data_IF_275860057428
#
_entry.id   IF_275860057428
#
_cell.length_a   1.000
_cell.length_b   1.000
_cell.length_c   1.000
_cell.angle_alpha   90.00
_cell.angle_beta   90.00
_cell.angle_gamma   90.00
#
_symmetry.space_group_name_H-M   'P 1'
#
loop_
_entity.id
_entity.type
_entity.pdbx_description
1 polymer ?
#
# COMPACT_ATOMS: atom_id res chain seq x y z
N UNK A 1 -6.66 10.95 27.38
CA UNK A 1 -6.25 9.53 28.00
C UNK A 1 -7.24 8.34 26.98
N UNK A 2 -6.92 7.78 26.16
CA UNK A 2 -7.47 7.58 24.95
C UNK A 2 -7.03 5.99 25.42
N UNK A 3 -8.72 4.79 25.57
CA UNK A 3 -8.08 3.67 25.90
C UNK A 3 -7.50 2.66 24.53
N UNK A 4 -6.51 2.23 25.16
CA UNK A 4 -6.55 0.75 23.88
C UNK A 4 -7.19 0.02 24.38
N UNK A 5 -8.16 -0.48 23.09
CA UNK A 5 -8.81 -1.61 23.16
C UNK A 5 -8.22 -3.03 23.27
N UNK A 6 -8.16 -3.66 24.41
CA UNK A 6 -7.47 -5.05 24.93
C UNK A 6 -7.51 -5.56 23.71
N UNK A 7 -6.37 -6.02 22.63
CA UNK A 7 -6.10 -7.08 21.70
C UNK A 7 -5.52 -8.10 22.80
N UNK A 8 -6.34 -9.11 23.08
CA UNK A 8 -5.83 -10.21 24.01
C UNK A 8 -4.22 -10.54 22.82
N UNK A 9 -3.29 -10.84 24.21
CA UNK A 9 -2.29 -11.46 24.10
C UNK A 9 -2.26 -12.59 23.07
N UNK A 10 -1.72 -12.61 21.71
CA UNK A 10 -1.97 -13.77 20.85
C UNK A 10 -1.34 -15.12 21.21
N UNK A 11 -1.72 -16.24 21.32
CA UNK A 11 -1.61 -17.59 22.37
C UNK A 11 -0.43 -17.80 21.32
N UNK A 12 0.87 -18.16 22.28
CA UNK A 12 1.76 -19.10 21.13
C UNK A 12 1.51 -19.44 19.71
N UNK A 13 0.45 -20.52 19.85
CA UNK A 13 -0.13 -21.38 18.74
C UNK A 13 -0.92 -20.53 17.57
N UNK A 14 -1.62 -19.50 17.53
CA UNK A 14 -2.48 -17.69 16.95
C UNK A 14 -0.86 -17.24 16.19
N UNK A 15 -0.18 -17.11 17.03
CA UNK A 15 1.00 -16.55 16.45
C UNK A 15 2.13 -17.75 15.86
N UNK A 16 2.28 -19.09 15.71
CA UNK A 16 2.84 -20.11 15.38
C UNK A 16 1.65 -19.82 14.01
N UNK A 17 0.54 -19.79 13.92
CA UNK A 17 -0.56 -20.31 13.21
C UNK A 17 0.07 -19.07 11.74
N UNK A 18 -0.26 -18.15 12.30
CA UNK A 18 0.17 -16.45 11.58
C UNK A 18 1.72 -16.68 11.09
N UNK A 19 3.09 -17.28 11.53
CA UNK A 19 4.07 -17.45 11.46
C UNK A 19 4.16 -18.47 10.41
N UNK A 20 3.80 -19.40 10.06
CA UNK A 20 3.31 -20.96 9.07
C UNK A 20 2.98 -20.44 8.00
N UNK A 21 1.71 -19.34 8.31
CA UNK A 21 0.91 -18.77 7.26
C UNK A 21 1.92 -17.98 6.25
N UNK A 22 2.58 -17.12 7.05
CA UNK A 22 3.88 -16.16 6.37
C UNK A 22 5.08 -16.66 5.94
N UNK A 23 5.52 -17.94 6.14
CA UNK A 23 6.44 -18.94 6.37
C UNK A 23 7.61 -17.77 6.97
N UNK A 24 7.27 -17.42 8.21
CA UNK A 24 8.22 -16.66 9.10
C UNK A 24 8.44 -17.76 9.94
N UNK A 25 9.99 -18.37 10.90
CA UNK A 25 10.56 -18.78 10.88
C UNK A 25 10.26 -17.52 12.90
N UNK A 26 9.84 -18.03 14.01
CA UNK A 26 9.52 -17.74 15.24
C UNK A 26 10.77 -16.85 15.93
N UNK A 27 11.69 -17.91 15.36
CA UNK A 27 13.25 -17.29 15.63
C UNK A 27 13.53 -15.70 14.96
N UNK A 28 13.55 -15.62 13.87
CA UNK A 28 13.32 -14.51 13.25
C UNK A 28 12.29 -12.88 13.53
N UNK A 29 11.43 -13.07 14.29
CA UNK A 29 10.82 -12.32 14.74
C UNK A 29 11.11 -12.08 16.21
N UNK A 30 11.93 -12.34 16.86
CA UNK A 30 12.91 -11.89 17.63
C UNK A 30 14.30 -11.31 17.94
N UNK A 31 14.79 -11.70 16.56
CA UNK A 31 16.27 -11.27 16.00
C UNK A 31 15.96 -9.58 15.15
N UNK A 32 17.07 -8.93 16.19
CA UNK A 32 16.85 -7.65 15.81
C UNK A 32 17.60 -6.53 14.60
N UNK A 33 17.83 -7.68 13.78
CA UNK A 33 17.83 -7.48 12.32
C UNK A 33 17.28 -6.48 11.38
N UNK A 34 17.54 -5.52 10.98
CA UNK A 34 16.71 -4.45 9.90
C UNK A 34 16.17 -4.76 8.37
N UNK A 35 16.52 -6.22 8.05
CA UNK A 35 15.84 -6.51 6.69
C UNK A 35 15.23 -7.60 7.18
N UNK A 36 14.16 -7.69 7.39
CA UNK A 36 12.78 -9.13 7.11
C UNK A 36 12.43 -8.96 5.74
N UNK A 37 12.42 -10.15 4.89
CA UNK A 37 11.26 -10.43 4.50
C UNK A 37 10.63 -11.56 4.28
N UNK A 38 8.86 -11.28 4.00
CA UNK A 38 8.40 -12.31 3.99
C UNK A 38 8.19 -12.88 2.10
N UNK A 39 8.42 -13.93 2.04
CA UNK A 39 8.21 -14.89 1.07
C UNK A 39 6.90 -14.89 1.09
N UNK A 40 6.01 -14.88 -0.17
CA UNK A 40 4.36 -14.99 -0.43
C UNK A 40 4.61 -16.34 -1.64
N UNK A 41 3.99 -17.32 -1.49
CA UNK A 41 4.45 -18.23 -2.51
C UNK A 41 3.16 -18.15 -3.58
N UNK A 42 3.08 -17.31 -4.41
CA UNK A 42 2.07 -17.55 -5.66
C UNK A 42 1.27 -18.84 -6.17
N UNK A 43 0.64 -19.27 -5.46
CA UNK A 43 -0.15 -20.16 -5.89
C UNK A 43 -0.88 -20.99 -7.06
N UNK A 44 -1.43 -19.54 -7.61
CA UNK A 44 -1.66 -19.55 -8.91
C UNK A 44 -1.53 -18.13 -10.08
N UNK A 45 -1.29 -18.89 -10.97
CA UNK A 45 -1.25 -17.69 -12.33
C UNK A 45 -2.76 -17.55 -13.24
N UNK A 46 -2.91 -16.21 -13.63
CA UNK A 46 -4.31 -16.43 -14.66
C UNK A 46 -3.49 -16.67 -15.81
N UNK A 47 -3.68 -17.38 -16.64
CA UNK A 47 -3.99 -17.59 -17.95
C UNK A 47 -4.89 -16.82 -18.69
N UNK A 48 -4.77 -16.35 -19.90
CA UNK A 48 -5.72 -15.47 -20.58
C UNK A 48 -6.95 -16.12 -20.98
N UNK A 49 -7.63 -14.97 -21.07
CA UNK A 49 -9.74 -16.18 -21.13
C UNK A 49 -10.29 -16.30 -19.33
N UNK A 50 -9.70 -15.55 -18.61
CA UNK A 50 -9.90 -15.87 -17.13
C UNK A 50 -9.72 -17.24 -16.51
N UNK A 51 -8.84 -18.18 -16.93
CA UNK A 51 -8.47 -19.36 -16.87
C UNK A 51 -7.61 -19.42 -15.47
N UNK A 52 -7.49 -19.99 -14.65
CA UNK A 52 -6.19 -19.95 -13.85
C UNK A 52 -5.55 -21.35 -13.26
N UNK A 53 -3.87 -21.41 -13.65
CA UNK A 53 -3.27 -22.45 -13.36
C UNK A 53 -2.59 -22.73 -12.21
N UNK A 54 -2.16 -23.79 -11.76
CA UNK A 54 -0.98 -23.69 -10.32
C UNK A 54 0.39 -23.08 -11.38
N UNK A 55 0.74 -22.04 -10.72
CA UNK A 55 1.80 -21.17 -10.68
C UNK A 55 3.29 -22.37 -10.58
N UNK A 56 3.86 -22.12 -11.99
CA UNK A 56 5.12 -22.56 -12.36
C UNK A 56 6.50 -22.37 -11.40
N UNK A 57 6.00 -21.98 -10.10
CA UNK A 57 6.95 -20.96 -9.79
C UNK A 57 7.41 -19.62 -9.44
N UNK A 58 6.44 -19.22 -8.75
CA UNK A 58 7.09 -17.52 -8.77
C UNK A 58 6.56 -16.93 -7.09
N UNK A 59 7.59 -17.14 -6.27
CA UNK A 59 8.20 -16.39 -4.55
C UNK A 59 8.10 -15.37 -5.08
N UNK A 60 7.08 -14.29 -4.43
CA UNK A 60 7.63 -12.77 -4.09
C UNK A 60 8.25 -12.57 -2.81
N UNK A 61 9.23 -12.25 -2.99
CA UNK A 61 10.05 -11.05 -1.70
C UNK A 61 9.28 -10.34 -1.25
N UNK A 62 8.61 -10.05 0.00
CA UNK A 62 8.25 -8.51 0.05
C UNK A 62 9.01 -8.25 1.00
N UNK A 63 9.04 -6.67 1.36
CA UNK A 63 9.91 -6.44 2.77
C UNK A 63 9.02 -6.69 4.07
N UNK A 64 9.08 -7.26 5.07
CA UNK A 64 8.28 -7.34 6.07
C UNK A 64 8.18 -5.86 6.59
N UNK A 65 8.85 -5.41 6.90
CA UNK A 65 8.43 -3.93 6.83
C UNK A 65 7.59 -2.89 6.43
N UNK A 66 7.07 -3.70 5.53
CA UNK A 66 5.71 -3.07 5.20
C UNK A 66 4.83 -3.41 6.05
N UNK A 67 4.51 -4.46 6.79
CA UNK A 67 3.92 -4.57 7.62
C UNK A 67 3.80 -3.74 9.56
N UNK A 68 5.01 -3.05 9.18
CA UNK A 68 5.57 -2.56 10.49
C UNK A 68 5.19 -0.83 10.13
N UNK A 69 4.86 -0.42 8.92
CA UNK A 69 4.43 0.92 8.43
C UNK A 69 3.24 1.08 8.69
N UNK A 70 3.18 2.36 9.13
CA UNK A 70 1.50 3.01 9.18
C UNK A 70 0.65 3.00 8.00
N UNK A 71 0.45 1.97 7.70
CA UNK A 71 -0.44 1.52 6.39
C UNK A 71 -1.91 2.24 6.05
N UNK A 72 -1.65 3.27 4.76
CA UNK A 72 -3.40 3.44 4.55
C UNK A 72 -3.78 2.91 3.41
N UNK A 73 -4.97 1.83 3.44
CA UNK A 73 -5.69 1.13 2.44
C UNK A 73 -7.04 2.05 1.81
N UNK A 74 -7.58 2.26 1.17
CA UNK A 74 -8.62 2.49 0.26
C UNK A 74 -9.17 1.37 -1.13
N UNK A 75 -10.30 0.67 -1.07
CA UNK A 75 -10.88 0.60 -2.25
C UNK A 75 -11.47 0.96 -3.22
N UNK A 76 -10.75 0.82 -4.37
CA UNK A 76 -11.64 1.28 -5.48
C UNK A 76 -13.16 0.74 -5.88
N UNK A 77 -13.90 1.52 -5.38
CA UNK A 77 -15.35 1.26 -5.71
C UNK A 77 -16.01 2.20 -7.03
N UNK A 78 -14.72 2.47 -7.84
CA UNK A 78 -15.64 2.89 -8.93
C UNK A 78 -14.51 2.21 -10.22
N UNK A 79 -15.28 1.89 -11.93
CA UNK A 79 -14.68 1.55 -12.81
C UNK A 79 -13.91 2.57 -13.82
N UNK A 80 -13.20 3.55 -12.91
CA UNK A 80 -13.12 4.87 -13.50
C UNK A 80 -11.26 4.78 -13.79
N UNK A 81 -10.90 3.97 -12.69
CA UNK A 81 -9.30 3.92 -12.90
C UNK A 81 -8.95 2.44 -13.52
N UNK A 82 -9.76 2.32 -14.44
CA UNK A 82 -9.39 1.04 -15.25
C UNK A 82 -8.22 1.55 -16.24
N UNK A 83 -8.31 2.48 -16.77
CA UNK A 83 -7.12 2.80 -17.97
C UNK A 83 -5.81 2.58 -17.62
N UNK A 84 -5.95 2.80 -15.49
CA UNK A 84 -4.54 2.50 -15.09
C UNK A 84 -3.94 1.61 -14.66
N UNK A 85 -4.89 -0.11 -14.62
CA UNK A 85 -5.34 -1.34 -14.25
C UNK A 85 -5.41 -1.23 -12.80
N UNK A 86 -6.34 -0.45 -12.21
CA UNK A 86 -6.92 -0.43 -10.94
C UNK A 86 -8.57 -0.66 -11.62
N UNK A 87 -9.42 -2.10 -10.18
CA UNK A 87 -10.26 -2.63 -11.12
C UNK A 87 -11.10 -2.46 -9.75
N UNK A 88 -12.16 -2.29 -10.01
CA UNK A 88 -13.75 -2.37 -8.94
C UNK A 88 -13.21 -4.01 -8.35
N UNK A 89 -13.37 -2.60 -6.75
CA UNK A 89 -13.59 -3.94 -5.97
C UNK A 89 -12.04 -4.21 -4.88
N UNK A 90 -10.70 -3.88 -5.95
CA UNK A 90 -9.02 -3.61 -5.73
C UNK A 90 -9.13 -2.96 -4.31
N UNK A 91 -8.25 -3.32 -3.31
CA UNK A 91 -7.62 -2.54 -1.87
C UNK A 91 -6.06 -2.28 -2.61
N UNK A 92 -5.92 -1.14 -2.52
CA UNK A 92 -4.78 -0.09 -2.87
C UNK A 92 -4.07 0.24 -1.58
N UNK A 93 -3.16 -0.27 -1.17
CA UNK A 93 -2.04 0.30 0.26
C UNK A 93 -0.64 0.30 -0.15
N UNK A 94 -0.59 1.49 1.13
CA UNK A 94 0.93 2.19 1.05
C UNK A 94 1.47 2.59 2.29
N UNK A 95 2.12 2.55 2.94
CA UNK A 95 2.99 3.20 3.73
C UNK A 95 2.73 4.77 4.00
N UNK A 96 2.68 5.45 4.79
CA UNK A 96 1.90 6.53 5.13
C UNK A 96 3.47 7.54 5.28
N UNK A 97 3.55 8.50 4.97
CA UNK A 97 4.91 9.37 5.21
C UNK A 97 4.53 10.62 5.12
N UNK A 98 5.05 11.45 6.40
CA UNK A 98 4.84 12.41 6.48
C UNK A 98 6.22 13.83 6.28
N UNK A 99 7.29 13.49 5.69
CA UNK A 99 8.38 13.60 5.48
C UNK A 99 9.10 13.60 3.37
N UNK A 100 9.73 14.21 3.01
CA UNK A 100 10.27 13.99 2.00
C UNK A 100 9.58 13.20 0.57
N UNK A 101 8.27 13.93 0.21
CA UNK A 101 7.70 13.85 -0.71
C UNK A 101 8.28 13.62 -2.10
N UNK A 102 9.15 14.46 -1.75
CA UNK A 102 9.93 14.73 -3.62
C UNK A 102 10.11 13.25 -3.97
N UNK A 103 10.86 12.45 -3.17
CA UNK A 103 10.91 11.03 -3.94
C UNK A 103 9.81 10.28 -4.43
N UNK A 104 8.46 10.78 -4.00
CA UNK A 104 7.90 10.03 -4.72
C UNK A 104 6.59 11.14 -5.66
N UNK A 105 7.65 11.50 -6.24
CA UNK A 105 6.94 12.79 -7.39
C UNK A 105 6.48 11.81 -8.45
N UNK A 106 5.75 11.76 -9.22
CA UNK A 106 5.25 10.76 -10.53
C UNK A 106 4.42 9.96 -10.04
N UNK A 107 4.12 9.25 -8.91
CA UNK A 107 3.88 7.93 -8.31
C UNK A 107 2.23 8.07 -7.94
N UNK A 108 1.39 7.23 -7.88
CA UNK A 108 -0.23 6.93 -7.16
C UNK A 108 0.39 6.91 -5.69
N UNK A 109 -0.53 7.99 -5.34
CA UNK A 109 -0.75 8.20 -4.26
C UNK A 109 -1.98 8.34 -3.80
N UNK A 110 -2.24 7.95 -1.91
CA UNK A 110 -3.08 8.20 -1.34
C UNK A 110 -2.75 9.23 -0.22
N UNK A 111 -3.42 10.51 -0.44
CA UNK A 111 -2.79 11.88 -0.13
C UNK A 111 -3.64 12.44 1.00
N UNK A 112 -3.60 12.87 2.19
CA UNK A 112 -4.64 13.83 2.84
C UNK A 112 -3.91 14.89 3.22
N UNK A 113 -4.44 16.49 2.46
CA UNK A 113 -3.84 17.58 2.64
C UNK A 113 -4.03 18.09 4.01
N UNK A 114 -2.95 18.84 4.63
CA UNK A 114 -3.58 19.74 5.82
C UNK A 114 -4.96 21.01 6.33
N UNK A 115 -5.61 20.71 5.40
CA UNK A 115 -7.24 20.99 5.32
C UNK A 115 -7.75 19.56 5.70
N UNK A 116 -7.43 18.65 5.67
CA UNK A 116 -8.00 17.49 6.21
C UNK A 116 -8.83 16.69 5.00
N UNK A 117 -8.38 17.33 3.65
CA UNK A 117 -8.92 16.52 2.46
C UNK A 117 -8.07 15.22 2.11
N UNK A 118 -8.94 14.63 1.44
CA UNK A 118 -8.34 13.16 0.98
C UNK A 118 -8.28 13.03 -0.53
N UNK A 119 -7.31 12.53 -1.07
CA UNK A 119 -7.26 12.28 -2.55
C UNK A 119 -6.20 10.85 -3.09
N UNK A 120 -7.03 10.40 -4.29
CA UNK A 120 -6.40 9.34 -5.16
C UNK A 120 -5.94 9.82 -6.09
N UNK A 121 -4.77 10.42 -6.28
CA UNK A 121 -4.38 11.28 -7.22
C UNK A 121 -2.53 11.04 -7.79
N UNK A 122 -2.02 11.27 -8.59
CA UNK A 122 -0.56 11.13 -8.86
C UNK A 122 0.19 12.54 -8.57
N UNK A 123 1.08 12.39 -7.38
CA UNK A 123 1.95 13.26 -7.04
C UNK A 123 2.96 13.86 -8.02
N UNK A 124 2.57 15.42 -8.51
CA UNK A 124 2.79 16.40 -9.13
C UNK A 124 4.04 16.97 -8.87
N UNK A 125 4.64 17.91 -9.41
CA UNK A 125 6.18 19.00 -9.25
C UNK A 125 5.54 19.83 -7.89
N UNK A 126 7.07 19.89 -6.81
CA UNK A 126 6.65 21.10 -5.75
C UNK A 126 6.88 22.40 -6.13
N UNK A 127 5.57 22.89 -5.79
CA UNK A 127 5.95 24.60 -6.31
C UNK A 127 6.83 25.54 -5.30
N UNK A 128 7.65 26.49 -5.76
CA UNK A 128 8.15 27.72 -4.81
C UNK A 128 7.79 27.73 -3.27
N UNK A 129 6.55 27.83 -3.24
CA UNK A 129 6.10 27.78 -1.88
C UNK A 129 6.35 26.43 -1.12
N UNK A 130 6.73 25.63 -1.20
CA UNK A 130 6.72 24.39 -1.02
C UNK A 130 5.35 23.39 -1.33
N UNK A 131 4.70 23.67 -1.64
CA UNK A 131 3.58 22.61 -2.24
C UNK A 131 3.31 22.13 -3.35
N UNK A 132 2.37 20.89 -3.58
CA UNK A 132 2.31 20.12 -4.45
C UNK A 132 1.31 20.34 -5.16
N UNK A 133 1.67 20.09 -6.71
CA UNK A 133 0.12 19.68 -7.42
C UNK A 133 -0.34 18.32 -7.32
N UNK A 134 -1.19 18.13 -7.15
CA UNK A 134 -2.01 16.30 -7.54
C UNK A 134 -2.83 16.29 -8.84
N UNK A 135 -2.07 15.31 -9.15
CA UNK A 135 -2.46 15.25 -10.91
C UNK A 135 -4.11 14.02 -10.90
N UNK A 136 -4.86 14.91 -11.88
CA UNK A 136 -5.59 13.48 -12.57
C UNK A 136 -4.61 11.98 -13.28
N UNK A 137 -5.56 11.28 -12.79
CA UNK A 137 -5.39 9.63 -13.60
C UNK A 137 -5.79 10.27 -15.55
N UNK A 138 -6.98 10.80 -15.14
CA UNK A 138 -7.46 11.05 -16.68
C UNK A 138 -6.81 12.27 -17.24
N UNK A 139 -6.64 12.25 -18.57
CA UNK A 139 -5.84 13.56 -19.16
C UNK A 139 -7.14 14.96 -19.24
N UNK A 140 -8.26 14.78 -19.18
CA UNK A 140 -8.94 15.91 -19.07
C UNK A 140 -9.41 16.08 -17.76
N UNK A 141 -9.35 15.43 -16.75
CA UNK A 141 -9.32 15.69 -15.03
C UNK A 141 -8.74 16.88 -14.79
N UNK A 142 -9.09 17.55 -13.95
CA UNK A 142 -8.20 18.74 -13.15
C UNK A 142 -7.40 18.34 -12.32
N UNK A 143 -6.22 19.09 -12.11
CA UNK A 143 -4.76 19.05 -11.59
C UNK A 143 -5.28 20.15 -10.56
N UNK A 144 -5.03 19.51 -9.09
CA UNK A 144 -4.89 20.62 -8.21
C UNK A 144 -3.85 21.12 -7.69
N UNK A 145 -3.51 22.36 -8.17
CA UNK A 145 -2.31 23.31 -7.49
C UNK A 145 -2.20 23.54 -6.14
N UNK A 146 -1.10 24.01 -5.74
CA UNK A 146 -0.88 24.62 -3.97
C UNK A 146 -1.05 23.90 -3.06
N UNK A 147 -1.35 22.32 -3.20
CA UNK A 147 -1.98 21.28 -2.03
C UNK A 147 -0.40 21.20 -1.30
N UNK A 148 -0.93 21.28 0.52
CA UNK A 148 -0.64 21.48 1.31
C UNK A 148 -0.59 19.90 1.93
N UNK A 149 0.26 19.30 1.84
CA UNK A 149 0.20 18.04 2.20
C UNK A 149 0.59 17.28 3.79
N UNK A 150 -0.75 16.79 4.40
CA UNK A 150 -0.36 16.49 5.91
C UNK A 150 0.35 15.21 5.79
N UNK A 151 0.34 14.46 4.73
CA UNK A 151 0.74 12.77 4.88
C UNK A 151 0.53 12.00 3.68
N UNK A 152 1.10 11.55 2.97
CA UNK A 152 0.94 11.09 1.41
C UNK A 152 1.60 9.00 1.66
N UNK A 153 0.93 8.50 1.14
CA UNK A 153 0.98 7.21 0.87
C UNK A 153 1.11 6.68 -0.59
N UNK A 154 2.54 6.41 -1.16
CA UNK A 154 2.56 5.33 -2.19
C UNK A 154 2.21 4.75 -2.66
N UNK A 155 1.04 4.23 -3.44
CA UNK A 155 0.58 2.92 -3.46
C UNK A 155 1.45 1.73 -3.74
N UNK A 156 2.35 1.06 -2.92
CA UNK A 156 2.80 -0.14 -2.81
C UNK A 156 2.26 -1.80 -3.04
N UNK A 157 0.96 -1.74 -2.59
CA UNK A 157 0.58 -2.91 -2.64
C UNK A 157 -0.78 -2.76 -3.19
N UNK A 158 -1.20 -4.16 -4.33
CA UNK A 158 -2.75 -3.82 -4.55
C UNK A 158 -3.37 -5.39 -4.36
N UNK A 159 -4.19 -5.53 -3.11
CA UNK A 159 -4.61 -6.71 -3.55
C UNK A 159 -5.82 -6.94 -4.12
N UNK A 160 -6.26 -8.33 -5.18
CA UNK A 160 -7.23 -8.59 -5.50
C UNK A 160 -7.87 -9.51 -5.47
N UNK A 161 -9.18 -9.59 -5.34
CA UNK A 161 -9.87 -10.79 -5.28
C UNK A 161 -10.58 -11.29 -6.92
#
# INVERSE_FOLDING_TARGET
MTAFRNGTVPSIENLQKVARAVRLELSNLFQDEKKQSITLEVVYEILGGEMWAPARHASREFPLSVLDEDLVSLEVTTDQYRSRGYRLGDILSGPKQSRNFHNLIGLDCIVESKDGKRYFKILGKRDAKGNYTLRSFEPEGEELSGVELKWIAPIKMIFRN
#
